data_IF_438753046260
#
_entry.id   IF_438753046260
#
_cell.length_a   1.000
_cell.length_b   1.000
_cell.length_c   1.000
_cell.angle_alpha   90.00
_cell.angle_beta   90.00
_cell.angle_gamma   90.00
#
_symmetry.space_group_name_H-M   'P 1'
#
loop_
_entity.id
_entity.type
_entity.pdbx_description
1 polymer ?
#
# COMPACT_ATOMS: atom_id res chain seq x y z
N UNK A 1 -5.10 25.12 -0.71
CA UNK A 1 -5.26 23.35 -1.03
C UNK A 1 -6.03 22.56 -0.05
N UNK A 2 -7.28 22.41 -0.82
CA UNK A 2 -8.28 21.59 0.30
C UNK A 2 -7.55 20.19 0.62
N UNK A 3 -8.77 20.27 1.82
CA UNK A 3 -8.17 19.23 2.56
C UNK A 3 -8.60 17.55 1.75
N UNK A 4 -9.74 18.31 0.94
CA UNK A 4 -10.26 17.00 0.16
C UNK A 4 -9.25 15.70 -0.64
N UNK A 5 -8.03 16.87 -0.99
CA UNK A 5 -6.74 16.35 -1.88
C UNK A 5 -5.78 15.86 -0.92
N UNK A 6 -5.62 16.17 0.51
CA UNK A 6 -5.18 15.57 1.41
C UNK A 6 -5.58 13.97 2.04
N UNK A 7 -6.54 13.94 2.04
CA UNK A 7 -7.35 12.95 2.55
C UNK A 7 -7.61 11.56 1.24
N UNK A 8 -8.00 12.30 0.38
CA UNK A 8 -7.30 11.29 -0.80
C UNK A 8 -5.93 10.77 -1.50
N UNK A 9 -5.21 11.81 -1.16
CA UNK A 9 -3.84 11.59 -1.07
C UNK A 9 -3.00 10.53 0.10
N UNK A 10 -4.11 10.08 1.10
CA UNK A 10 -3.98 9.01 2.33
C UNK A 10 -4.27 7.69 2.06
N UNK A 11 -5.80 8.32 1.54
CA UNK A 11 -6.57 6.42 1.03
C UNK A 11 -5.78 6.15 -0.19
N UNK A 12 -5.74 6.59 -1.13
CA UNK A 12 -5.25 6.04 -2.07
C UNK A 12 -4.01 7.24 -2.92
N UNK A 13 -2.94 6.64 -2.72
CA UNK A 13 -1.51 7.18 -2.67
C UNK A 13 -1.54 7.53 -4.11
N UNK A 14 -1.98 6.04 -5.00
CA UNK A 14 -0.75 6.40 -6.13
C UNK A 14 -2.04 7.15 -7.12
N UNK A 15 -3.44 7.95 -6.88
CA UNK A 15 -4.30 8.42 -8.02
C UNK A 15 -4.25 10.08 -7.52
N UNK A 16 -3.39 9.99 -5.81
CA UNK A 16 -3.12 11.70 -6.16
C UNK A 16 -1.92 12.14 -6.51
N UNK A 17 -0.78 11.48 -6.78
CA UNK A 17 0.21 11.50 -7.78
C UNK A 17 0.24 11.37 -9.03
N UNK A 18 -1.24 10.49 -9.67
CA UNK A 18 -1.32 10.68 -10.93
C UNK A 18 -0.82 12.00 -12.24
N UNK A 19 -1.08 13.47 -11.40
CA UNK A 19 -0.91 14.79 -11.47
C UNK A 19 0.59 15.11 -10.95
N UNK A 20 1.01 14.28 -10.37
CA UNK A 20 2.69 15.14 -10.63
C UNK A 20 3.62 14.40 -11.44
N UNK A 21 3.25 13.39 -12.33
CA UNK A 21 4.32 13.11 -13.24
C UNK A 21 4.27 11.08 -12.89
N UNK A 22 4.56 10.50 -13.65
CA UNK A 22 4.29 9.14 -13.89
C UNK A 22 5.36 8.40 -13.15
N UNK A 23 6.54 8.77 -13.08
CA UNK A 23 7.92 8.58 -12.29
C UNK A 23 7.53 7.72 -11.08
N UNK A 24 6.56 9.54 -10.35
CA UNK A 24 6.74 9.27 -8.99
C UNK A 24 5.41 8.51 -8.57
N UNK A 25 4.36 7.82 -9.46
CA UNK A 25 3.56 7.01 -9.29
C UNK A 25 4.20 5.73 -9.35
N UNK A 26 5.14 5.55 -10.09
CA UNK A 26 5.46 4.37 -10.37
C UNK A 26 6.32 3.66 -9.12
N UNK A 27 7.35 4.66 -8.28
CA UNK A 27 7.70 4.33 -7.17
C UNK A 27 6.92 4.01 -5.87
N UNK A 28 5.90 5.05 -5.90
CA UNK A 28 5.06 5.18 -4.94
C UNK A 28 3.93 3.71 -4.68
N UNK A 29 3.77 3.14 -5.69
CA UNK A 29 3.21 2.12 -5.82
C UNK A 29 3.84 0.84 -6.03
N UNK A 30 5.25 1.22 -6.11
CA UNK A 30 6.16 -0.29 -5.89
C UNK A 30 6.50 -0.23 -4.06
N UNK A 31 6.21 1.25 -3.96
CA UNK A 31 6.84 1.49 -2.17
C UNK A 31 5.29 0.21 -1.53
N UNK A 32 4.29 0.66 -2.04
CA UNK A 32 2.92 0.48 -1.76
C UNK A 32 3.20 -1.08 -1.92
N UNK A 33 3.42 -1.90 -2.95
CA UNK A 33 3.37 -3.38 -3.04
C UNK A 33 4.57 -3.88 -2.53
N UNK A 34 5.29 -3.53 -2.37
CA UNK A 34 6.67 -3.88 -1.37
C UNK A 34 6.18 -3.58 0.11
N UNK A 35 5.57 -2.70 0.72
CA UNK A 35 4.75 -2.85 1.78
C UNK A 35 3.63 -4.04 2.54
N UNK A 36 3.26 -3.89 1.55
CA UNK A 36 1.99 -4.57 1.15
C UNK A 36 2.12 -5.90 1.21
N UNK A 37 2.62 -6.35 0.01
CA UNK A 37 3.40 -8.35 -0.50
C UNK A 37 3.56 -8.48 0.98
N UNK A 38 4.79 -8.61 1.78
CA UNK A 38 5.43 -9.15 2.48
C UNK A 38 4.27 -9.25 3.83
N UNK A 39 3.61 -7.55 4.02
CA UNK A 39 2.50 -7.87 5.04
C UNK A 39 1.61 -8.72 4.90
N UNK A 40 0.88 -8.97 3.52
CA UNK A 40 0.11 -9.60 3.51
C UNK A 40 0.54 -11.17 3.44
N UNK A 41 1.34 -11.35 2.92
CA UNK A 41 2.49 -12.93 3.63
C UNK A 41 2.70 -13.19 4.87
N UNK A 42 2.89 -12.06 5.46
CA UNK A 42 3.44 -12.40 6.99
C UNK A 42 2.18 -12.70 7.70
N UNK A 43 0.78 -11.82 7.58
CA UNK A 43 -0.18 -12.14 7.77
C UNK A 43 -0.73 -14.27 7.98
N UNK A 44 -1.02 -14.06 6.47
CA UNK A 44 -1.12 -15.51 6.06
C UNK A 44 -0.32 -16.47 6.33
N UNK A 45 1.33 -16.35 6.75
CA UNK A 45 2.12 -17.33 7.65
C UNK A 45 1.60 -17.82 8.53
N UNK A 46 1.71 -16.20 9.51
CA UNK A 46 1.15 -16.50 11.14
C UNK A 46 -0.19 -17.14 10.79
N UNK A 47 -1.03 -16.62 10.34
CA UNK A 47 -2.64 -17.60 10.43
C UNK A 47 -2.20 -18.85 10.27
N UNK A 48 -1.22 -19.70 9.18
CA UNK A 48 -1.12 -20.86 8.71
C UNK A 48 -0.51 -22.11 9.88
N UNK A 49 0.46 -20.91 10.43
CA UNK A 49 1.50 -21.74 11.56
C UNK A 49 0.50 -21.70 12.40
N UNK A 50 -0.41 -21.19 13.37
CA UNK A 50 -1.56 -20.71 14.50
C UNK A 50 -2.34 -22.06 14.02
N UNK A 51 -2.57 -22.09 12.68
CA UNK A 51 -3.43 -23.74 12.48
C UNK A 51 -3.14 -24.72 12.26
N UNK A 52 -1.86 -24.74 12.16
CA UNK A 52 -0.96 -26.15 12.51
C UNK A 52 -0.50 -26.57 13.43
N UNK A 53 -0.16 -25.70 14.45
CA UNK A 53 -0.19 -25.92 15.98
C UNK A 53 -1.36 -26.33 16.72
N UNK A 54 -2.63 -26.42 16.36
CA UNK A 54 -3.71 -26.97 16.80
C UNK A 54 -3.68 -28.39 16.49
#
# INVERSE_FOLDING_TARGET
>A
MGCFRAILCIVFPPLAVLDRGCGTVLIVFALTLAGWVPGAIAALLINFVLVNDE
#
